data_IF_045200248397
#
_entry.id   IF_045200248397
#
_cell.length_a   1.000
_cell.length_b   1.000
_cell.length_c   1.000
_cell.angle_alpha   90.00
_cell.angle_beta   90.00
_cell.angle_gamma   90.00
#
_symmetry.space_group_name_H-M   'P 1'
#
loop_
_entity.id
_entity.type
_entity.pdbx_description
1 polymer ?
#
# COMPACT_ATOMS: atom_id res chain seq x y z
N UNK A 1 23.87 -3.52 5.27
CA UNK A 1 23.62 -4.68 5.21
C UNK A 1 22.01 -4.88 4.50
N UNK A 2 21.92 -5.78 3.52
CA UNK A 2 20.78 -6.20 3.24
C UNK A 2 20.04 -7.23 3.70
N UNK A 3 18.90 -7.16 4.19
CA UNK A 3 18.21 -8.13 5.54
C UNK A 3 17.24 -8.84 4.66
N UNK A 4 17.56 -10.10 4.12
CA UNK A 4 16.61 -11.00 3.26
C UNK A 4 15.57 -10.89 3.66
N UNK A 5 14.96 -11.24 4.65
CA UNK A 5 13.77 -11.61 5.52
C UNK A 5 12.94 -10.01 5.11
N UNK A 6 13.25 -9.02 5.17
CA UNK A 6 12.85 -7.90 4.73
C UNK A 6 12.48 -7.30 3.32
N UNK A 7 13.61 -8.04 2.64
CA UNK A 7 12.63 -8.34 0.85
C UNK A 7 12.23 -9.20 0.69
N UNK A 8 11.92 -10.54 1.44
CA UNK A 8 11.22 -10.94 1.47
C UNK A 8 9.41 -10.67 1.35
N UNK A 9 9.49 -9.97 3.12
CA UNK A 9 8.27 -9.20 3.27
C UNK A 9 8.04 -8.15 2.42
N UNK A 10 8.56 -7.35 1.69
CA UNK A 10 8.30 -6.54 0.44
C UNK A 10 7.45 -7.81 -0.80
N UNK A 11 8.08 -8.80 -1.12
CA UNK A 11 7.41 -9.64 -2.14
C UNK A 11 6.29 -9.76 -1.48
N UNK A 12 5.92 -10.35 -0.73
CA UNK A 12 4.56 -10.82 -0.08
C UNK A 12 3.90 -9.35 -0.13
N UNK A 13 4.04 -8.18 0.29
CA UNK A 13 3.28 -7.32 0.47
C UNK A 13 2.79 -6.66 -1.30
N UNK A 14 3.73 -6.63 -2.05
CA UNK A 14 3.76 -6.05 -3.34
C UNK A 14 2.49 -7.26 -3.98
N UNK A 15 2.52 -8.63 -3.73
CA UNK A 15 1.54 -9.58 -4.21
C UNK A 15 0.48 -9.15 -3.84
N UNK A 16 0.39 -8.27 -2.71
CA UNK A 16 -1.19 -8.03 -1.70
C UNK A 16 -1.57 -6.69 -2.63
N UNK A 17 -0.71 -6.03 -2.89
CA UNK A 17 -1.02 -4.95 -3.14
C UNK A 17 -1.75 -5.13 -4.54
N UNK A 18 -1.10 -6.09 -5.64
CA UNK A 18 -1.51 -6.16 -6.87
C UNK A 18 -3.05 -6.67 -7.02
N UNK A 19 -2.98 -7.41 -5.32
CA UNK A 19 -4.81 -8.47 -5.71
C UNK A 19 -5.59 -7.43 -5.21
N UNK A 20 -5.22 -6.10 -4.89
CA UNK A 20 -6.27 -4.96 -4.61
C UNK A 20 -6.59 -4.14 -5.72
N UNK A 21 -5.74 -4.53 -6.61
CA UNK A 21 -5.85 -3.33 -7.91
C UNK A 21 -6.71 -4.33 -8.56
N UNK A 22 -6.20 -5.71 -8.77
CA UNK A 22 -7.18 -6.71 -9.58
C UNK A 22 -8.75 -6.54 -9.15
N UNK A 23 -8.61 -6.92 -7.91
CA UNK A 23 -10.23 -7.24 -7.41
C UNK A 23 -10.55 -5.78 -7.39
N UNK A 24 -9.73 -4.81 -7.24
CA UNK A 24 -10.74 -3.36 -6.84
C UNK A 24 -11.20 -3.00 -8.56
N UNK A 25 -9.97 -3.18 -9.65
CA UNK A 25 -11.07 -2.93 -10.81
C UNK A 25 -11.80 -3.31 -11.18
N UNK A 26 -11.93 -4.92 -10.56
CA UNK A 26 -13.24 -6.00 -11.28
C UNK A 26 -14.46 -5.51 -10.06
N UNK A 27 -14.41 -5.17 -8.76
CA UNK A 27 -15.37 -4.80 -8.31
C UNK A 27 -16.00 -3.02 -8.20
N UNK A 28 -15.05 -2.36 -9.07
CA UNK A 28 -15.90 -1.19 -9.52
C UNK A 28 -17.05 -1.27 -10.46
N UNK A 29 -16.06 -2.51 -11.68
CA UNK A 29 -16.85 -2.37 -12.80
C UNK A 29 -18.36 -3.08 -12.31
N UNK A 30 -18.27 -4.23 -11.70
CA UNK A 30 -19.23 -4.74 -11.30
C UNK A 30 -20.09 -4.31 -10.39
N UNK A 31 -20.09 -3.11 -9.91
CA UNK A 31 -20.71 -1.80 -8.99
C UNK A 31 -21.44 -1.53 -10.20
N UNK A 32 -20.96 -1.10 -11.19
CA UNK A 32 -21.53 -0.13 -12.52
C UNK A 32 -22.43 -1.04 -13.59
N UNK A 33 -22.29 -2.02 -13.66
CA UNK A 33 -23.07 -2.77 -14.67
C UNK A 33 -24.54 -3.14 -14.31
N UNK A 34 -24.98 -3.55 -15.59
CA UNK A 34 -26.99 -3.11 -15.84
C UNK A 34 -26.98 -4.89 -15.25
N UNK A 35 -26.08 -5.27 -15.83
CA UNK A 35 -26.47 -6.90 -14.71
C UNK A 35 -25.43 -7.03 -13.33
N UNK A 36 -26.03 -6.48 -12.35
CA UNK A 36 -25.25 -6.65 -11.15
C UNK A 36 -25.26 -7.87 -10.51
N UNK A 37 -24.14 -8.52 -10.49
CA UNK A 37 -23.95 -9.79 -9.84
C UNK A 37 -23.16 -9.91 -7.95
N UNK A 38 -24.33 -9.65 -7.18
CA UNK A 38 -24.69 -9.94 -5.86
C UNK A 38 -23.06 -10.70 -5.21
N UNK A 39 -23.14 -11.82 -5.61
CA UNK A 39 -21.88 -13.12 -5.35
C UNK A 39 -20.70 -12.47 -5.94
N UNK A 40 -20.48 -12.04 -6.99
CA UNK A 40 -18.88 -11.83 -7.44
C UNK A 40 -18.44 -10.50 -6.76
N UNK A 41 -19.35 -9.59 -6.36
CA UNK A 41 -19.44 -8.39 -5.76
C UNK A 41 -18.50 -8.58 -4.23
N UNK A 42 -19.32 -9.31 -3.60
CA UNK A 42 -19.04 -9.85 -2.50
C UNK A 42 -17.65 -10.62 -2.27
N UNK A 43 -17.59 -11.56 -3.19
CA UNK A 43 -16.30 -11.89 -3.14
C UNK A 43 -15.08 -11.26 -3.14
N UNK A 44 -15.19 -10.22 -4.35
CA UNK A 44 -14.14 -9.27 -5.03
C UNK A 44 -13.71 -8.44 -3.69
N UNK A 45 -14.79 -8.04 -3.23
CA UNK A 45 -14.91 -7.12 -2.00
C UNK A 45 -14.28 -7.90 -0.79
N UNK A 46 -14.63 -8.77 -0.32
CA UNK A 46 -13.69 -9.55 0.88
C UNK A 46 -12.12 -9.78 0.05
N UNK A 47 -11.65 -10.06 -1.11
CA UNK A 47 -10.48 -10.41 -1.53
C UNK A 47 -9.71 -8.54 -1.50
N UNK A 48 -10.61 -7.87 -1.42
CA UNK A 48 -9.99 -6.19 -1.28
C UNK A 48 -9.61 -6.10 0.49
N UNK A 49 -10.41 -6.53 1.33
CA UNK A 49 -10.37 -6.36 2.43
C UNK A 49 -9.31 -7.02 3.05
N UNK A 50 -9.05 -8.67 2.59
CA UNK A 50 -7.58 -9.22 2.81
C UNK A 50 -6.65 -8.93 2.47
N UNK A 51 -6.88 -8.17 1.12
CA UNK A 51 -5.40 -7.44 0.72
C UNK A 51 -4.81 -6.16 0.94
N UNK A 52 -5.40 -5.40 2.21
CA UNK A 52 -5.51 -4.55 2.66
C UNK A 52 -4.23 -4.10 3.75
N UNK A 53 -3.96 -5.25 3.89
CA UNK A 53 -2.56 -4.93 4.85
C UNK A 53 -1.49 -5.22 3.99
N UNK A 54 -1.53 -5.07 2.71
CA UNK A 54 -0.27 -4.92 1.60
C UNK A 54 0.41 -3.48 1.80
N UNK A 55 0.10 -2.51 1.55
CA UNK A 55 0.36 -0.82 2.02
C UNK A 55 1.20 -0.94 3.43
N UNK A 56 0.24 -0.92 4.37
CA UNK A 56 0.70 -0.73 5.88
C UNK A 56 1.97 -1.50 5.73
N UNK A 57 1.98 -3.16 5.14
CA UNK A 57 3.64 -3.93 5.16
C UNK A 57 4.51 -3.12 4.93
N UNK A 58 4.35 -2.57 3.47
CA UNK A 58 5.56 -1.84 2.55
C UNK A 58 5.86 -0.67 3.58
N UNK A 59 5.01 0.42 4.31
CA UNK A 59 5.14 1.62 5.10
C UNK A 59 6.14 1.00 6.53
N UNK A 60 5.99 -0.13 7.31
CA UNK A 60 6.30 -0.79 8.43
C UNK A 60 7.73 -1.12 7.89
N UNK A 61 7.99 -1.73 6.78
CA UNK A 61 9.02 -2.36 6.00
C UNK A 61 10.39 -1.03 6.17
N UNK A 62 9.27 -0.26 5.54
CA UNK A 62 10.10 1.29 5.02
C UNK A 62 10.37 2.05 6.45
N UNK A 63 9.74 1.63 7.55
CA UNK A 63 10.24 2.52 9.03
C UNK A 63 11.46 1.67 9.39
N UNK A 64 11.55 0.04 9.32
CA UNK A 64 12.51 -0.59 9.66
C UNK A 64 13.53 -0.58 9.09
N UNK A 65 13.35 -0.29 8.13
CA UNK A 65 14.92 0.07 7.16
C UNK A 65 15.15 1.45 7.50
N UNK A 66 14.43 2.39 6.97
CA UNK A 66 15.22 3.62 7.12
C UNK A 66 14.98 4.58 8.42
N UNK A 67 14.43 4.26 9.71
CA UNK A 67 15.23 4.27 11.10
C UNK A 67 16.35 3.73 11.68
N UNK A 68 16.30 2.76 11.03
CA UNK A 68 17.84 2.10 11.64
C UNK A 68 19.04 2.63 10.85
N UNK A 69 18.94 3.54 10.21
CA UNK A 69 20.18 4.28 9.24
C UNK A 69 20.69 5.60 9.75
N UNK A 70 21.57 6.26 9.43
CA UNK A 70 21.20 7.61 9.74
C UNK A 70 21.91 8.15 7.74
N UNK A 71 21.52 9.31 7.84
CA UNK A 71 21.81 9.76 6.79
C UNK A 71 21.90 11.32 6.71
N UNK A 72 22.19 11.77 5.85
CA UNK A 72 22.83 13.11 5.83
C UNK A 72 21.57 14.01 5.11
N UNK A 73 21.57 15.08 5.20
CA UNK A 73 20.34 15.39 4.19
C UNK A 73 20.79 15.43 2.59
N UNK A 74 21.93 15.63 2.64
CA UNK A 74 22.61 14.89 0.95
C UNK A 74 22.07 14.16 0.33
N UNK A 75 22.03 12.53 1.60
CA UNK A 75 21.85 11.25 1.14
C UNK A 75 19.98 11.43 0.86
N UNK A 76 19.75 12.36 1.95
CA UNK A 76 17.82 12.54 1.88
C UNK A 76 17.71 12.88 0.52
N UNK A 77 17.86 14.52 0.06
CA UNK A 77 17.99 14.98 -0.98
C UNK A 77 18.45 13.79 -2.34
N UNK A 78 19.07 13.30 -2.62
CA UNK A 78 19.19 12.50 -3.69
C UNK A 78 18.46 11.46 -3.80
N UNK A 79 17.61 11.17 -2.40
CA UNK A 79 16.85 9.44 -2.49
C UNK A 79 15.48 9.99 -3.12
N UNK A 80 15.11 11.22 -2.05
CA UNK A 80 13.95 12.37 -2.69
C UNK A 80 13.83 12.31 -4.29
N UNK A 81 15.04 12.69 -4.61
CA UNK A 81 15.14 12.72 -6.19
C UNK A 81 15.23 11.74 -7.13
N UNK A 82 15.90 10.78 -7.14
CA UNK A 82 15.41 9.21 -7.53
C UNK A 82 13.93 8.91 -7.27
N UNK A 83 12.74 9.18 -6.03
CA UNK A 83 11.71 9.04 -6.08
C UNK A 83 10.90 9.90 -7.01
N UNK A 84 11.37 11.22 -7.20
CA UNK A 84 10.48 11.78 -8.50
C UNK A 84 10.67 11.71 -9.57
N UNK A 85 11.52 11.14 -10.13
CA UNK A 85 12.56 10.45 -11.38
C UNK A 85 11.62 9.34 -11.55
N UNK A 86 11.19 8.10 -10.30
CA UNK A 86 10.25 7.60 -10.64
C UNK A 86 8.90 8.06 -10.23
N UNK A 87 8.20 8.74 -10.07
CA UNK A 87 6.90 9.39 -10.13
C UNK A 87 7.00 9.57 -11.81
N UNK A 88 7.91 10.46 -12.35
CA UNK A 88 8.10 11.45 -13.47
C UNK A 88 7.97 10.02 -14.63
N UNK A 89 8.64 8.63 -14.42
CA UNK A 89 8.69 7.42 -15.08
C UNK A 89 7.45 7.09 -15.03
N UNK A 90 6.86 6.83 -13.84
CA UNK A 90 5.37 5.95 -13.63
C UNK A 90 4.33 6.79 -14.39
N UNK A 91 4.19 7.85 -14.46
CA UNK A 91 3.73 9.28 -14.98
C UNK A 91 3.69 8.56 -16.60
N UNK A 92 4.46 9.12 -17.22
CA UNK A 92 4.85 8.47 -18.52
C UNK A 92 4.55 7.66 -19.13
N UNK A 93 4.66 6.40 -18.03
CA UNK A 93 3.99 4.74 -18.73
C UNK A 93 2.85 4.65 -18.86
N UNK A 94 2.19 5.59 -17.81
CA UNK A 94 0.95 5.83 -17.68
C UNK A 94 0.09 6.47 -18.41
N UNK A 95 0.75 7.30 -18.78
CA UNK A 95 0.22 8.41 -20.31
C UNK A 95 0.11 7.35 -21.52
N UNK A 96 1.20 6.54 -21.41
CA UNK A 96 1.40 5.84 -22.98
C UNK A 96 0.75 4.41 -22.72
N UNK A 97 0.64 4.19 -21.58
CA UNK A 97 -0.90 3.39 -21.36
C UNK A 97 -2.44 3.58 -21.72
N UNK A 98 -2.30 4.98 -21.78
CA UNK A 98 -4.06 5.29 -21.77
C UNK A 98 -4.07 5.75 -23.31
N UNK A 99 -2.85 6.21 -23.73
CA UNK A 99 -2.83 6.56 -25.83
C UNK A 99 -2.96 5.12 -26.24
N UNK A 100 -2.32 4.25 -25.49
CA UNK A 100 -2.97 2.59 -26.03
C UNK A 100 -4.39 2.52 -26.20
N UNK A 101 -4.85 2.41 -25.17
CA UNK A 101 -5.90 2.05 -24.55
C UNK A 101 -7.66 2.94 -25.19
N UNK A 102 -6.84 4.38 -26.47
CA UNK A 102 -7.54 4.74 -26.96
C UNK A 102 -8.63 6.12 -26.07
N UNK A 103 -7.72 6.39 -25.00
CA UNK A 103 -8.27 7.56 -23.68
C UNK A 103 -7.19 8.84 -23.73
N UNK A 104 -7.18 9.45 -25.00
CA UNK A 104 -6.46 10.23 -25.17
C UNK A 104 -7.15 11.77 -24.41
N UNK A 105 -6.93 12.14 -23.38
CA UNK A 105 -6.95 13.48 -22.80
C UNK A 105 -7.03 14.46 -23.28
N UNK A 106 -6.10 14.96 -24.31
CA UNK A 106 -5.59 16.34 -24.75
C UNK A 106 -4.64 16.13 -25.66
N UNK A 107 -4.57 17.04 -26.36
CA UNK A 107 -3.21 17.06 -27.52
C UNK A 107 -1.98 17.06 -27.41
N UNK A 108 -1.29 17.30 -25.83
CA UNK A 108 -0.25 17.63 -25.40
C UNK A 108 -0.21 16.16 -24.55
N UNK A 109 0.49 15.07 -24.39
CA UNK A 109 0.96 14.39 -23.38
C UNK A 109 1.78 14.63 -22.91
N UNK A 110 2.86 15.72 -22.92
CA UNK A 110 3.91 16.03 -22.13
C UNK A 110 3.17 17.07 -21.19
N UNK A 111 2.61 18.14 -21.42
CA UNK A 111 1.46 19.26 -20.64
C UNK A 111 0.82 18.09 -19.37
N UNK A 112 0.21 17.23 -19.83
CA UNK A 112 -0.23 15.85 -19.28
C UNK A 112 0.55 15.28 -18.17
N UNK A 113 1.30 14.56 -18.35
CA UNK A 113 2.43 14.36 -17.62
C UNK A 113 2.76 15.44 -16.46
N UNK A 114 3.11 16.56 -17.29
CA UNK A 114 3.63 17.63 -16.03
C UNK A 114 2.45 17.60 -15.26
N UNK A 115 1.43 18.04 -15.36
CA UNK A 115 0.29 18.49 -15.00
C UNK A 115 0.05 17.65 -13.73
N UNK A 116 -0.08 15.98 -13.80
CA UNK A 116 -0.27 14.89 -13.52
C UNK A 116 0.73 14.45 -12.12
N UNK A 117 2.07 15.14 -12.39
CA UNK A 117 3.50 14.95 -11.80
C UNK A 117 3.41 16.32 -10.78
N UNK A 118 2.67 17.34 -10.97
CA UNK A 118 2.52 18.76 -10.61
C UNK A 118 1.39 18.69 -9.18
N UNK A 119 0.14 18.12 -9.74
CA UNK A 119 -1.31 17.97 -9.21
C UNK A 119 -1.10 16.87 -8.17
N UNK A 120 0.07 15.58 -8.12
CA UNK A 120 0.05 14.36 -7.75
C UNK A 120 -1.25 13.43 -8.03
N UNK A 121 -1.50 13.85 -9.45
CA UNK A 121 -2.70 13.38 -10.05
C UNK A 121 -2.47 12.08 -10.68
N UNK A 122 -0.83 11.95 -10.76
CA UNK A 122 -0.40 10.13 -11.46
C UNK A 122 -1.26 9.15 -11.09
N UNK A 123 -1.64 8.23 -12.12
CA UNK A 123 -2.18 6.93 -11.50
C UNK A 123 -2.52 7.10 -10.56
N UNK A 124 -4.12 6.79 -10.16
CA UNK A 124 -4.28 7.09 -8.68
C UNK A 124 -3.94 6.13 -7.55
N UNK A 125 -3.06 4.74 -7.69
CA UNK A 125 -2.12 4.45 -6.98
C UNK A 125 -0.63 5.03 -6.70
N UNK A 126 -0.33 6.00 -7.20
CA UNK A 126 0.85 6.67 -7.59
C UNK A 126 0.94 7.23 -6.25
N UNK A 127 0.13 7.81 -5.32
CA UNK A 127 0.18 8.39 -3.76
C UNK A 127 1.12 8.25 -3.03
N UNK A 128 1.32 6.55 -2.97
CA UNK A 128 2.46 5.72 -1.84
C UNK A 128 3.87 6.35 -2.35
N UNK A 129 3.90 7.03 -3.42
CA UNK A 129 5.36 7.55 -3.63
C UNK A 129 5.43 9.07 -3.25
N UNK A 130 4.54 9.59 -2.75
CA UNK A 130 4.56 11.25 -2.44
C UNK A 130 4.76 10.85 -0.96
N UNK A 131 3.95 9.72 -0.55
CA UNK A 131 4.21 9.94 0.87
C UNK A 131 5.62 9.14 1.65
N UNK A 132 5.85 8.37 0.34
CA UNK A 132 7.21 8.05 0.46
C UNK A 132 8.33 9.32 0.84
N UNK A 133 8.18 10.20 -0.10
CA UNK A 133 8.78 11.59 -0.17
C UNK A 133 8.29 12.21 1.41
N UNK A 134 7.25 12.09 1.62
CA UNK A 134 7.42 12.67 3.02
C UNK A 134 7.49 12.47 4.35
N UNK A 135 8.12 10.80 4.58
CA UNK A 135 8.77 9.96 5.46
C UNK A 135 10.49 10.32 4.94
N UNK A 136 10.69 10.83 4.17
CA UNK A 136 12.41 11.18 3.69
C UNK A 136 12.44 12.84 4.07
N UNK A 137 11.49 13.25 4.15
CA UNK A 137 11.48 15.11 4.43
C UNK A 137 11.77 14.96 6.11
N UNK A 138 10.40 14.13 6.43
CA UNK A 138 10.30 13.95 8.05
C UNK A 138 11.40 13.43 8.62
N UNK A 139 12.37 12.49 7.88
CA UNK A 139 12.94 10.93 8.54
C UNK A 139 14.13 12.05 9.37
N UNK A 140 14.88 13.18 9.55
CA UNK A 140 15.27 14.00 10.99
C UNK A 140 14.90 13.64 11.92
N UNK A 141 13.24 14.37 12.13
CA UNK A 141 12.06 14.35 13.03
C UNK A 141 12.00 12.60 13.45
N UNK A 142 11.84 11.77 12.81
CA UNK A 142 11.23 10.51 13.28
C UNK A 142 12.67 10.33 14.06
N UNK A 143 14.16 10.38 13.38
CA UNK A 143 15.18 9.78 14.09
C UNK A 143 15.39 10.35 15.54
N UNK A 144 14.83 11.50 15.93
CA UNK A 144 15.56 12.29 16.93
C UNK A 144 14.44 11.30 17.88
N UNK A 145 13.12 11.26 17.63
CA UNK A 145 12.01 10.68 18.34
C UNK A 145 12.75 9.33 18.86
N UNK A 146 13.15 8.24 17.82
CA UNK A 146 13.38 7.44 17.75
C UNK A 146 14.33 6.99 19.11
N UNK A 147 15.69 8.09 18.73
CA UNK A 147 16.56 7.47 19.56
C UNK A 147 16.47 8.57 20.78
N UNK A 148 15.41 9.22 21.16
CA UNK A 148 15.43 9.82 22.56
C UNK A 148 14.39 9.15 23.29
N UNK A 149 13.20 8.32 22.59
CA UNK A 149 12.54 8.28 23.64
C UNK A 149 12.21 6.66 24.24
N UNK A 150 12.09 6.50 25.23
CA UNK A 150 11.99 5.23 26.10
C UNK A 150 10.80 4.14 25.31
N UNK A 151 10.55 3.31 25.89
CA UNK A 151 9.79 2.49 25.28
C UNK A 151 8.20 2.81 25.61
N UNK A 152 7.98 3.78 26.99
CA UNK A 152 6.71 3.97 27.51
C UNK A 152 6.30 5.31 26.50
N UNK A 153 7.06 6.21 26.21
CA UNK A 153 6.99 7.36 25.27
C UNK A 153 6.89 6.77 23.96
N UNK A 154 7.20 5.81 23.76
CA UNK A 154 7.19 5.16 21.82
C UNK A 154 5.81 4.53 21.69
N UNK A 155 5.41 3.66 22.74
CA UNK A 155 4.35 2.76 22.81
C UNK A 155 2.66 4.39 22.94
N UNK A 156 3.17 5.24 23.82
CA UNK A 156 2.12 6.38 24.45
C UNK A 156 2.00 7.20 22.77
N UNK A 157 3.07 6.91 22.23
CA UNK A 157 2.97 8.28 20.59
C UNK A 157 2.45 6.99 19.67
N UNK A 158 2.68 5.80 19.71
CA UNK A 158 2.03 4.63 18.79
C UNK A 158 0.35 4.70 19.02
N UNK A 159 0.06 4.46 20.16
CA UNK A 159 -1.62 4.45 20.79
C UNK A 159 -2.16 6.41 20.21
N UNK A 160 -1.70 7.37 20.19
CA UNK A 160 -2.28 8.75 19.88
C UNK A 160 -2.37 8.74 18.64
N UNK A 161 -1.35 8.34 17.91
CA UNK A 161 -1.50 8.07 16.51
C UNK A 161 -2.66 7.36 15.65
N UNK A 162 -2.50 6.23 15.99
CA UNK A 162 -3.54 5.03 15.37
C UNK A 162 -5.29 5.82 16.58
N UNK A 163 -5.58 6.70 17.58
CA UNK A 163 -6.11 6.41 18.06
C UNK A 163 -7.09 8.07 17.80
N UNK A 164 -5.91 8.65 17.18
CA UNK A 164 -6.88 9.92 16.35
C UNK A 164 -6.70 9.75 14.69
N UNK A 165 -6.32 8.97 14.79
CA UNK A 165 -6.96 8.67 13.04
C UNK A 165 -7.54 7.87 12.66
N UNK A 166 -7.70 6.69 14.02
CA UNK A 166 -9.14 5.81 13.87
C UNK A 166 -10.35 6.82 14.48
N UNK A 167 -9.73 7.78 15.40
CA UNK A 167 -11.53 8.28 16.02
C UNK A 167 -11.89 9.31 14.27
N UNK A 168 -10.69 9.97 13.99
CA UNK A 168 -11.34 10.87 13.26
C UNK A 168 -12.39 10.21 11.86
N UNK A 169 -11.68 8.77 11.03
CA UNK A 169 -12.42 7.62 10.38
C UNK A 169 -13.86 7.44 11.26
N UNK A 170 -13.79 7.44 12.29
CA UNK A 170 -14.99 5.88 13.01
C UNK A 170 -16.24 7.64 13.18
N UNK A 171 -16.23 8.69 13.20
CA UNK A 171 -16.58 9.64 13.48
C UNK A 171 -17.65 9.81 12.09
N UNK A 172 -16.68 10.22 10.85
CA UNK A 172 -16.47 10.25 9.65
C UNK A 172 -17.84 9.07 9.29
N UNK A 173 -17.45 7.80 9.78
CA UNK A 173 -18.49 6.54 9.64
C UNK A 173 -20.15 6.68 9.90
N UNK A 174 -20.17 7.48 11.22
CA UNK A 174 -20.94 7.58 11.54
C UNK A 174 -22.08 9.10 11.43
N UNK A 175 -21.19 10.11 10.60
CA UNK A 175 -21.80 11.33 10.09
C UNK A 175 -22.27 11.41 8.81
N UNK A 176 -23.72 10.36 8.62
CA UNK A 176 -24.13 10.55 7.16
C UNK A 176 -24.24 11.57 6.29
N UNK A 177 -24.99 12.58 7.28
CA UNK A 177 -25.26 14.07 6.62
C UNK A 177 -24.30 15.10 7.17
N UNK A 178 -22.85 14.61 7.10
CA UNK A 178 -21.98 15.71 7.29
C UNK A 178 -22.23 16.66 8.40
N UNK A 179 -23.48 16.21 9.42
CA UNK A 179 -23.36 17.37 10.58
C UNK A 179 -21.95 17.80 11.44
N UNK A 180 -21.53 16.96 11.34
CA UNK A 180 -20.00 17.14 12.18
C UNK A 180 -18.97 17.58 11.40
N UNK A 181 -19.46 17.42 10.22
CA UNK A 181 -17.66 18.23 9.13
C UNK A 181 -17.09 19.18 9.77
N UNK A 182 -17.71 20.13 10.42
CA UNK A 182 -16.55 21.23 11.07
C UNK A 182 -15.56 20.60 12.41
N UNK A 183 -16.55 19.66 12.81
CA UNK A 183 -15.41 18.96 13.86
C UNK A 183 -14.21 18.14 13.05
N UNK A 184 -14.71 17.26 12.25
CA UNK A 184 -13.87 16.38 11.94
C UNK A 184 -12.58 16.99 10.75
N UNK A 185 -13.10 18.29 10.18
CA UNK A 185 -12.06 19.25 9.87
C UNK A 185 -10.83 19.75 10.95
N UNK A 186 -11.61 20.57 12.21
CA UNK A 186 -10.82 20.60 13.43
C UNK A 186 -10.20 19.41 14.06
N UNK A 187 -10.48 18.53 14.11
CA UNK A 187 -9.72 17.18 14.54
C UNK A 187 -8.91 16.78 13.30
N UNK A 188 -9.06 16.93 11.86
CA UNK A 188 -7.78 16.74 10.94
C UNK A 188 -6.89 17.42 10.69
N UNK A 189 -7.61 19.31 11.18
CA UNK A 189 -5.62 19.88 11.51
C UNK A 189 -4.93 19.76 10.47
N UNK A 190 -4.79 18.72 9.08
CA UNK A 190 -3.83 18.75 8.26
C UNK A 190 -2.95 17.50 8.67
N UNK A 191 -3.37 16.98 10.11
CA UNK A 191 -2.63 15.87 11.03
C UNK A 191 -2.91 14.37 10.09
N UNK A 192 -4.21 13.97 9.82
CA UNK A 192 -5.27 12.90 9.27
C UNK A 192 -3.98 12.10 8.14
N UNK A 193 -4.04 13.08 7.38
CA UNK A 193 -3.34 12.17 6.48
C UNK A 193 -1.95 11.63 7.18
N UNK A 194 -1.11 12.29 7.21
CA UNK A 194 0.00 11.59 8.21
C UNK A 194 0.30 11.14 9.17
N UNK A 195 -1.00 11.14 10.26
CA UNK A 195 -1.37 10.49 11.13
C UNK A 195 -1.02 8.73 10.76
N UNK A 196 -1.85 8.60 10.53
CA UNK A 196 -2.22 7.03 10.15
C UNK A 196 -1.10 6.08 9.20
N UNK A 197 -0.71 7.07 8.60
CA UNK A 197 0.69 6.33 7.75
C UNK A 197 2.08 6.58 8.60
N UNK A 198 2.01 7.50 9.15
CA UNK A 198 3.10 7.56 10.17
C UNK A 198 2.89 6.99 11.50
N UNK A 199 1.91 6.07 12.32
CA UNK A 199 1.70 5.17 12.66
C UNK A 199 2.40 3.70 12.19
N UNK A 200 2.13 3.28 11.25
CA UNK A 200 2.64 2.39 10.52
C UNK A 200 3.79 2.15 10.29
N UNK A 201 4.27 3.33 9.51
CA UNK A 201 6.01 3.63 9.70
C UNK A 201 7.19 3.59 10.92
N UNK A 202 6.62 4.35 12.40
CA UNK A 202 7.43 3.52 13.09
C UNK A 202 6.66 2.12 14.12
N UNK A 203 5.65 1.94 13.60
CA UNK A 203 5.33 0.51 13.80
C UNK A 203 6.15 -0.38 13.73
N UNK A 204 6.51 0.09 12.54
CA UNK A 204 7.71 -1.21 11.62
C UNK A 204 8.86 -1.01 12.39
N UNK A 205 9.55 0.17 13.04
CA UNK A 205 10.59 0.06 14.10
C UNK A 205 10.76 -0.36 14.48
N UNK A 206 9.38 -0.05 15.82
CA UNK A 206 9.33 -0.91 16.82
C UNK A 206 9.55 -2.55 16.69
N UNK A 207 8.67 -3.13 16.02
CA UNK A 207 8.49 -4.36 15.80
C UNK A 207 9.49 -5.29 15.46
N UNK A 208 10.75 -4.41 14.96
CA UNK A 208 11.99 -4.33 14.56
C UNK A 208 12.96 -4.74 15.75
N UNK A 209 12.80 -3.90 16.47
CA UNK A 209 13.71 -3.57 17.80
C UNK A 209 13.11 -3.48 19.18
N UNK A 210 11.99 -4.02 19.72
CA UNK A 210 11.36 -4.02 20.83
C UNK A 210 10.01 -5.34 20.93
N UNK A 211 9.96 -5.82 21.72
CA UNK A 211 9.21 -7.09 21.95
C UNK A 211 7.90 -6.79 22.53
N UNK A 212 6.95 -7.07 21.90
CA UNK A 212 5.56 -6.27 21.59
C UNK A 212 4.63 -6.74 23.32
N UNK A 213 4.05 -5.82 24.16
CA UNK A 213 3.61 -5.87 25.26
C UNK A 213 2.68 -7.09 25.37
N UNK A 214 1.94 -7.42 24.39
CA UNK A 214 0.33 -7.70 24.11
C UNK A 214 1.07 -9.22 23.52
N UNK A 215 0.64 -10.49 24.44
CA UNK A 215 0.26 -11.55 23.90
C UNK A 215 0.04 -11.73 22.21
N UNK A 216 1.27 -12.20 21.38
CA UNK A 216 0.35 -12.11 20.32
C UNK A 216 -0.41 -12.93 19.67
N UNK A 217 -1.30 -14.37 20.04
CA UNK A 217 -2.51 -14.55 20.00
C UNK A 217 -3.49 -13.63 20.03
N UNK A 218 -3.51 -12.50 20.71
CA UNK A 218 -4.90 -11.31 21.34
C UNK A 218 -4.55 -10.79 20.07
N UNK A 219 -3.04 -10.35 19.37
CA UNK A 219 -3.24 -9.86 18.12
C UNK A 219 -3.12 -10.29 16.94
N UNK A 220 -3.36 -11.64 16.82
CA UNK A 220 -3.86 -12.19 15.83
C UNK A 220 -5.21 -12.71 15.84
N UNK A 221 -5.78 -12.84 17.20
CA UNK A 221 -7.36 -12.76 17.09
C UNK A 221 -8.23 -11.37 16.63
N UNK A 222 -7.22 -10.48 17.19
CA UNK A 222 -8.30 -9.14 16.99
C UNK A 222 -8.14 -8.93 15.43
N UNK A 223 -7.06 -9.17 14.91
CA UNK A 223 -7.07 -8.99 13.49
C UNK A 223 -7.55 -9.50 12.33
N UNK A 224 -8.12 -10.87 12.93
CA UNK A 224 -8.97 -11.70 12.39
C UNK A 224 -10.75 -10.97 12.46
N UNK A 225 -10.55 -10.96 13.66
CA UNK A 225 -12.00 -10.07 14.29
C UNK A 225 -12.08 -8.96 13.38
N UNK A 226 -11.15 -7.98 13.66
CA UNK A 226 -11.44 -6.81 12.81
C UNK A 226 -11.06 -6.78 11.73
N UNK A 227 -10.43 -7.45 10.88
CA UNK A 227 -11.18 -7.42 9.11
C UNK A 227 -12.39 -7.98 9.25
N UNK A 228 -12.19 -8.97 10.06
CA UNK A 228 -14.13 -9.71 9.52
C UNK A 228 -15.23 -8.61 9.55
N UNK A 229 -15.09 -7.81 10.82
CA UNK A 229 -15.78 -6.51 11.28
C UNK A 229 -15.79 -5.69 10.17
N UNK A 230 -14.66 -5.57 9.73
CA UNK A 230 -14.89 -4.14 8.48
C UNK A 230 -15.11 -4.86 7.26
N UNK A 231 -15.04 -6.31 6.68
CA UNK A 231 -15.19 -6.70 5.80
C UNK A 231 -17.27 -6.98 5.34
N UNK A 232 -17.92 -7.52 6.93
CA UNK A 232 -19.06 -7.43 6.85
C UNK A 232 -20.26 -6.39 6.96
N UNK A 233 -19.74 -5.03 7.55
CA UNK A 233 -20.38 -3.78 7.98
C UNK A 233 -19.72 -2.86 5.82
N UNK A 234 -19.39 -3.62 5.40
CA UNK A 234 -18.87 -2.83 3.99
C UNK A 234 -19.62 -3.57 3.27
N UNK A 235 -20.04 -5.07 3.44
CA UNK A 235 -21.20 -5.40 2.75
C UNK A 235 -22.38 -5.18 3.23
N UNK A 236 -22.95 -4.71 3.90
CA UNK A 236 -23.72 -4.39 4.24
C UNK A 236 -24.34 -2.58 3.77
N UNK A 237 -23.42 -2.44 3.62
CA UNK A 237 -23.15 -0.90 3.20
C UNK A 237 -22.33 -0.46 1.79
N UNK A 238 -22.57 -0.93 0.62
CA UNK A 238 -21.94 -0.75 -0.42
C UNK A 238 -21.60 0.52 -1.01
N UNK A 239 -22.11 1.60 -0.75
CA UNK A 239 -21.93 2.88 -0.82
C UNK A 239 -20.34 3.63 -0.28
N UNK A 240 -20.46 2.79 1.09
CA UNK A 240 -19.20 3.41 1.79
C UNK A 240 -18.01 2.64 2.05
N UNK A 241 -18.17 1.40 1.13
CA UNK A 241 -17.13 0.15 1.67
C UNK A 241 -15.78 0.62 1.80
N UNK A 242 -15.46 1.87 0.58
CA UNK A 242 -13.90 2.07 1.43
C UNK A 242 -13.48 2.79 2.50
N UNK A 243 -14.67 3.23 2.85
CA UNK A 243 -14.44 4.05 3.95
C UNK A 243 -14.51 2.92 5.35
N UNK A 244 -14.91 1.81 5.16
CA UNK A 244 -15.00 0.37 6.44
C UNK A 244 -13.70 -0.52 6.39
N UNK A 245 -12.99 -0.34 5.08
CA UNK A 245 -11.39 -1.05 4.70
C UNK A 245 -10.64 -0.18 4.75
N UNK A 246 -10.61 1.23 5.00
CA UNK A 246 -9.51 2.09 4.83
C UNK A 246 -8.69 2.20 5.95
N UNK A 247 -7.63 2.40 5.08
CA UNK A 247 -6.02 2.27 6.13
C UNK A 247 -6.04 2.46 7.80
N UNK A 248 -6.77 3.88 8.09
CA UNK A 248 -6.70 4.26 9.45
C UNK A 248 -7.56 3.49 10.30
N UNK A 249 -8.81 2.36 9.23
CA UNK A 249 -9.99 2.20 10.59
C UNK A 249 -8.96 0.88 11.46
N UNK A 250 -9.24 0.95 12.77
CA UNK A 250 -8.81 0.16 13.54
C UNK A 250 -8.81 -1.55 13.34
N UNK A 251 -9.88 -1.86 12.66
CA UNK A 251 -9.79 -3.32 12.41
C UNK A 251 -8.85 -3.72 10.86
N UNK A 252 -8.39 -2.66 10.19
CA UNK A 252 -7.69 -2.41 9.55
C UNK A 252 -6.03 -2.68 9.72
N UNK A 253 -5.96 -1.47 10.90
CA UNK A 253 -4.63 -1.50 11.83
C UNK A 253 -4.15 -2.70 12.57
N UNK A 254 -5.15 -3.32 13.39
CA UNK A 254 -4.67 -4.41 14.01
C UNK A 254 -4.56 -5.61 12.99
N UNK A 255 -5.70 -5.92 11.95
CA UNK A 255 -5.47 -6.51 11.02
C UNK A 255 -3.71 -6.69 10.38
N UNK A 256 -3.43 -5.43 10.19
CA UNK A 256 -1.90 -5.21 9.25
C UNK A 256 -1.12 -5.51 10.28
N UNK A 257 -0.62 -4.73 11.58
CA UNK A 257 0.33 -5.58 12.40
C UNK A 257 0.21 -7.41 12.45
N UNK A 258 -1.01 -7.91 12.92
CA UNK A 258 -1.35 -9.03 12.96
C UNK A 258 -0.38 -9.55 11.56
N UNK A 259 -0.87 -9.42 10.54
CA UNK A 259 -0.45 -9.89 9.01
C UNK A 259 1.23 -9.73 8.96
N UNK A 260 1.23 -8.50 9.31
CA UNK A 260 3.26 -8.28 9.69
C UNK A 260 3.93 -9.12 10.67
N UNK A 261 3.46 -9.44 11.61
CA UNK A 261 3.96 -10.27 12.62
C UNK A 261 3.87 -11.55 11.62
N UNK A 262 2.94 -12.14 11.17
CA UNK A 262 2.78 -13.93 10.91
C UNK A 262 3.61 -13.92 9.49
N UNK A 263 4.05 -12.82 8.58
CA UNK A 263 5.02 -12.56 7.23
C UNK A 263 6.31 -12.20 7.79
N UNK A 264 6.20 -11.47 8.44
CA UNK A 264 8.15 -11.86 9.49
C UNK A 264 8.35 -12.72 9.49
N UNK A 265 7.49 -13.83 10.18
CA UNK A 265 7.95 -15.49 11.06
C UNK A 265 8.05 -16.09 9.64
N UNK A 266 7.48 -15.82 8.68
CA UNK A 266 7.33 -16.43 7.56
C UNK A 266 8.59 -16.72 6.73
N UNK A 267 8.42 -15.30 5.99
CA UNK A 267 9.85 -14.12 6.16
C UNK A 267 11.25 -14.96 6.31
N UNK A 268 11.24 -15.12 7.71
CA UNK A 268 12.23 -15.61 8.44
C UNK A 268 12.55 -16.82 8.00
N UNK A 269 11.77 -18.02 8.08
CA UNK A 269 12.11 -18.60 7.59
C UNK A 269 12.01 -19.19 6.10
N UNK A 270 11.87 -18.56 5.05
CA UNK A 270 11.96 -18.77 3.81
C UNK A 270 13.31 -18.24 3.23
N UNK A 271 13.85 -17.07 4.31
CA UNK A 271 14.93 -16.77 4.28
C UNK A 271 16.22 -17.70 4.29
N UNK A 272 15.96 -19.21 4.64
CA UNK A 272 16.72 -19.93 5.03
C UNK A 272 16.87 -21.10 3.85
N UNK A 273 15.84 -21.46 3.49
CA UNK A 273 15.03 -22.28 2.26
C UNK A 273 16.10 -21.39 0.55
N UNK A 274 16.37 -22.59 0.03
CA UNK A 274 16.89 -22.03 -1.21
C UNK A 274 15.92 -21.05 -1.91
N UNK A 275 14.51 -21.05 -2.00
CA UNK A 275 13.68 -20.15 -2.79
C UNK A 275 13.69 -18.86 -2.57
N UNK A 276 14.40 -18.88 -0.88
CA UNK A 276 14.55 -17.30 -0.38
C UNK A 276 15.16 -16.35 -0.94
N UNK A 277 16.22 -17.25 -1.80
CA UNK A 277 17.04 -15.87 -3.07
C UNK A 277 16.02 -15.78 -4.03
N UNK A 278 15.39 -16.33 -4.67
CA UNK A 278 15.07 -15.61 -5.69
C UNK A 278 13.24 -14.67 -5.38
N UNK A 279 12.98 -15.20 -3.75
CA UNK A 279 11.86 -14.10 -3.09
C UNK A 279 12.48 -12.55 -2.91
N UNK A 280 13.58 -13.04 -1.85
CA UNK A 280 14.58 -11.64 -1.77
C UNK A 280 14.51 -11.05 -2.99
N UNK A 281 15.15 -11.71 -4.28
CA UNK A 281 15.34 -10.53 -5.66
C UNK A 281 14.12 -10.39 -6.20
N UNK A 282 13.16 -10.91 -5.79
CA UNK A 282 11.48 -10.16 -6.39
C UNK A 282 11.45 -8.85 -5.36
N UNK A 283 11.61 -9.29 -4.09
CA UNK A 283 11.64 -8.38 -2.93
C UNK A 283 12.13 -6.68 -3.15
N UNK A 284 13.79 -7.30 -4.22
CA UNK A 284 14.06 -6.16 -4.52
C UNK A 284 14.13 -5.24 -5.63
N UNK A 285 12.98 -5.39 -6.17
CA UNK A 285 12.20 -5.30 -7.65
C UNK A 285 10.99 -4.68 -7.56
N UNK A 286 10.20 -4.59 -6.21
CA UNK A 286 9.26 -4.09 -5.78
C UNK A 286 8.70 -2.38 -6.16
N UNK A 287 9.65 -1.63 -6.16
CA UNK A 287 9.31 -0.61 -6.60
C UNK A 287 9.08 -0.08 -7.90
N UNK A 288 9.60 -0.82 -9.17
CA UNK A 288 9.48 -1.00 -10.26
C UNK A 288 8.14 -1.88 -10.73
N UNK A 289 7.99 -3.15 -9.88
CA UNK A 289 6.88 -3.67 -10.21
C UNK A 289 5.67 -2.86 -9.41
N UNK A 290 5.64 -2.35 -8.55
CA UNK A 290 4.68 -1.52 -7.61
C UNK A 290 4.15 -0.26 -9.04
N UNK A 291 5.19 0.25 -9.91
CA UNK A 291 5.50 1.53 -10.71
C UNK A 291 4.40 0.92 -11.85
N UNK A 292 4.50 -0.45 -11.92
CA UNK A 292 4.13 -0.48 -13.46
C UNK A 292 3.03 -1.94 -13.43
N UNK A 293 2.52 -2.16 -12.27
CA UNK A 293 1.73 -3.08 -12.57
C UNK A 293 0.06 -2.85 -12.55
N UNK A 294 0.01 -1.97 -12.53
CA UNK A 294 -1.49 -1.01 -13.03
C UNK A 294 -1.47 -1.12 -14.83
N UNK A 295 0.08 -0.72 -15.22
CA UNK A 295 -0.40 -0.34 -16.71
C UNK A 295 -0.64 -1.73 -16.95
N UNK A 296 0.00 -2.88 -16.77
CA UNK A 296 -0.19 -4.05 -17.28
C UNK A 296 -1.59 -4.47 -17.27
N UNK A 297 -2.40 -4.54 -15.92
CA UNK A 297 -3.80 -4.21 -15.70
C UNK A 297 -4.57 -3.79 -16.70
N UNK A 298 -4.53 -2.86 -16.69
CA UNK A 298 -4.91 -1.66 -17.79
C UNK A 298 -5.07 -2.59 -19.45
N UNK A 299 -3.79 -2.62 -19.39
CA UNK A 299 -3.60 -3.62 -21.23
C UNK A 299 -4.70 -4.88 -20.72
N UNK A 300 -4.26 -5.36 -20.05
CA UNK A 300 -5.20 -6.76 -19.94
C UNK A 300 -6.75 -6.24 -20.02
N UNK A 301 -7.18 -5.46 -19.16
CA UNK A 301 -8.68 -4.58 -18.85
C UNK A 301 -8.87 -4.45 -21.00
N UNK A 302 -8.48 -3.95 -21.22
CA UNK A 302 -8.30 -3.59 -22.49
C UNK A 302 -8.64 -4.64 -23.59
N UNK A 303 -8.26 -5.57 -23.05
CA UNK A 303 -8.81 -6.81 -24.23
C UNK A 303 -9.79 -8.04 -23.02
N UNK A 304 -10.56 -7.38 -22.50
CA UNK A 304 -11.58 -7.71 -21.91
C UNK A 304 -10.96 -9.38 -20.74
N UNK A 305 -9.42 -8.99 -20.44
CA UNK A 305 -9.20 -9.79 -19.40
C UNK A 305 -9.00 -9.59 -18.09
N UNK A 306 -10.47 -10.06 -17.51
CA UNK A 306 -10.04 -9.03 -16.22
C UNK A 306 -10.93 -10.18 -15.40
N UNK A 307 -10.61 -10.12 -13.51
CA UNK A 307 -11.42 -11.41 -12.67
C UNK A 307 -12.54 -11.38 -12.62
N UNK A 308 -13.59 -10.71 -13.20
CA UNK A 308 -15.10 -10.74 -12.93
C UNK A 308 -16.00 -11.52 -14.23
N UNK A 309 -14.85 -11.69 -15.13
CA UNK A 309 -15.12 -12.69 -16.36
C UNK A 309 -14.95 -13.83 -16.71
N UNK A 310 -14.40 -14.26 -15.04
CA UNK A 310 -14.09 -15.40 -14.42
C UNK A 310 -14.84 -16.01 -13.01
N UNK A 311 -14.16 -17.01 -12.82
CA UNK A 311 -14.77 -17.67 -11.13
C UNK A 311 -13.77 -16.82 -10.26
N UNK A 312 -14.72 -15.56 -9.92
CA UNK A 312 -13.86 -14.47 -8.56
C UNK A 312 -13.03 -15.04 -7.63
N UNK A 313 -13.57 -16.41 -7.36
CA UNK A 313 -12.93 -16.92 -6.41
C UNK A 313 -10.96 -17.34 -7.05
N UNK A 314 -10.89 -17.78 -7.82
CA UNK A 314 -9.86 -18.47 -8.34
C UNK A 314 -9.36 -17.46 -9.18
N UNK A 315 -10.09 -16.44 -10.13
CA UNK A 315 -9.14 -15.52 -11.22
C UNK A 315 -8.38 -14.37 -10.83
N UNK A 316 -8.88 -13.93 -9.45
CA UNK A 316 -8.22 -13.23 -8.28
C UNK A 316 -6.98 -13.18 -8.07
N UNK A 317 -6.70 -14.41 -7.25
CA UNK A 317 -5.10 -14.99 -6.75
C UNK A 317 -4.52 -15.28 -8.06
N UNK A 318 -4.74 -16.01 -9.16
CA UNK A 318 -4.44 -16.96 -10.27
C UNK A 318 -3.98 -15.27 -10.75
N UNK A 319 -4.62 -14.38 -11.43
CA UNK A 319 -4.36 -13.32 -12.07
C UNK A 319 -3.31 -12.46 -11.50
N UNK A 320 -3.65 -12.08 -9.88
CA UNK A 320 -2.50 -11.60 -9.46
C UNK A 320 -0.91 -12.10 -9.63
N UNK A 321 -0.92 -13.31 -9.37
CA UNK A 321 0.67 -14.04 -9.72
C UNK A 321 0.78 -13.99 -10.86
N UNK A 322 0.02 -13.92 -11.81
CA UNK A 322 0.30 -13.90 -13.15
C UNK A 322 1.06 -12.65 -13.24
N UNK A 323 0.33 -11.82 -13.34
CA UNK A 323 0.99 -10.52 -13.04
C UNK A 323 1.88 -9.73 -12.78
N UNK A 324 2.28 -10.63 -11.68
CA UNK A 324 3.75 -10.62 -10.36
C UNK A 324 4.88 -11.33 -11.29
N UNK A 325 4.69 -12.47 -12.02
CA UNK A 325 5.32 -12.47 -12.97
C UNK A 325 6.23 -12.40 -13.65
N UNK A 326 5.20 -11.77 -14.79
CA UNK A 326 5.34 -10.81 -15.86
C UNK A 326 5.89 -9.45 -15.43
N UNK A 327 5.49 -8.95 -14.25
CA UNK A 327 6.12 -7.70 -13.99
C UNK A 327 7.59 -8.02 -13.60
N UNK A 328 7.83 -9.05 -12.65
CA UNK A 328 8.96 -9.63 -12.03
C UNK A 328 10.01 -9.56 -13.49
N UNK A 329 9.45 -10.25 -14.22
CA UNK A 329 10.26 -10.52 -15.63
C UNK A 329 10.28 -9.29 -16.30
N UNK A 330 9.65 -8.62 -16.73
CA UNK A 330 9.77 -7.14 -17.01
C UNK A 330 10.69 -6.15 -16.46
N UNK A 331 10.71 -5.92 -15.03
CA UNK A 331 11.44 -5.37 -14.24
C UNK A 331 12.62 -5.75 -14.39
N UNK A 332 12.70 -6.96 -14.26
CA UNK A 332 14.31 -7.35 -14.20
C UNK A 332 15.09 -7.22 -15.30
N UNK A 333 14.11 -7.49 -16.61
CA UNK A 333 14.80 -6.74 -17.97
C UNK A 333 15.12 -5.49 -17.70
N UNK A 334 14.31 -4.41 -17.59
CA UNK A 334 14.62 -2.99 -17.64
C UNK A 334 15.81 -2.46 -16.61
N UNK A 335 15.64 -3.18 -15.78
CA UNK A 335 16.84 -3.26 -14.87
C UNK A 335 18.25 -3.40 -15.59
N UNK A 336 18.63 -4.18 -16.81
CA UNK A 336 19.61 -4.11 -17.72
C UNK A 336 20.09 -2.45 -18.06
N UNK A 337 19.29 -1.96 -17.93
CA UNK A 337 19.48 -0.50 -18.59
C UNK A 337 19.75 0.32 -17.41
N UNK A 338 21.54 0.72 -17.46
CA UNK A 338 22.05 1.42 -16.33
C UNK A 338 21.32 2.88 -16.20
N UNK A 339 21.02 3.63 -16.85
CA UNK A 339 19.67 4.74 -16.42
C UNK A 339 18.27 4.49 -15.47
N UNK A 340 17.98 3.87 -15.94
CA UNK A 340 16.16 2.86 -15.28
C UNK A 340 16.47 2.54 -14.27
N UNK A 341 17.88 1.81 -14.04
CA UNK A 341 18.13 0.30 -12.71
C UNK A 341 18.10 1.57 -10.92
N UNK A 342 18.57 2.59 -11.52
CA UNK A 342 18.41 3.31 -10.33
C UNK A 342 16.91 3.83 -9.85
N UNK A 343 16.03 3.70 -10.72
CA UNK A 343 14.54 4.42 -11.03
C UNK A 343 13.71 3.51 -10.49
N UNK A 344 13.99 2.34 -10.50
CA UNK A 344 13.06 0.97 -10.60
C UNK A 344 13.60 -0.20 -9.55
#
# INVERSE_FOLDING_TARGET
MRIKYLDILKAIAILAVIVIHVAGESWYICLHEESFDLFKWQVLLVWLGLAKCGVPIFIMVSGALLLKKDYTVCDIAKRIMIIVGSIILMATVGEMTNIFGGNVQSDNPILDIASQVIHGTVPTYGWYLYTLIGFYLALPFFKAFVNGANEDQYIYTLILIFAFSSIIKFVQMFDADNSMGDLVEMLDMGIGYLSGFMGYFLMGYYMENHKMRVPEWIIYVGGIIGIGVSIVISLGNPARMEDYISYPMPGVVIYSVSMYMIYKKLAQRLSEMPVGKFLADLGSKTLGIYMFHMSLIKVLEYYGVMAKNYNVILSVPVMSLVILIVMYMIVSALKLIPGLRKLI
#
